data_IF_609077258727
#
_entry.id   IF_609077258727
#
_cell.length_a   1.000
_cell.length_b   1.000
_cell.length_c   1.000
_cell.angle_alpha   90.00
_cell.angle_beta   90.00
_cell.angle_gamma   90.00
#
_symmetry.space_group_name_H-M   'P 1'
#
loop_
_entity.id
_entity.type
_entity.pdbx_description
1 polymer ?
#
# COMPACT_ATOMS: atom_id res chain seq x y z
N UNK A 1 13.94 3.96 -4.72
CA UNK A 1 12.28 4.44 -5.56
C UNK A 1 13.21 3.80 -7.23
N UNK A 2 13.49 5.10 -7.42
CA UNK A 2 14.00 5.78 -8.67
C UNK A 2 15.23 4.75 -9.58
N UNK A 3 15.73 3.32 -9.08
CA UNK A 3 16.47 2.26 -9.26
C UNK A 3 15.33 1.12 -9.99
N UNK A 4 14.37 1.39 -9.71
CA UNK A 4 13.44 0.11 -9.43
C UNK A 4 12.05 0.42 -10.40
N UNK A 5 11.87 1.72 -10.00
CA UNK A 5 10.87 2.68 -10.82
C UNK A 5 11.29 3.60 -11.18
N UNK A 6 11.78 3.62 -12.45
CA UNK A 6 11.92 4.94 -13.17
C UNK A 6 10.79 5.86 -14.06
N UNK A 7 10.76 7.13 -14.14
CA UNK A 7 9.23 7.95 -13.98
C UNK A 7 8.53 7.12 -13.08
N UNK A 8 8.35 7.02 -11.75
CA UNK A 8 7.30 6.92 -10.97
C UNK A 8 6.12 7.90 -10.82
N UNK A 9 5.18 7.99 -10.37
CA UNK A 9 4.19 9.24 -9.81
C UNK A 9 4.87 10.06 -9.34
N UNK A 10 4.78 11.61 -8.98
CA UNK A 10 5.20 12.42 -7.65
C UNK A 10 4.96 11.48 -6.37
N UNK A 11 5.23 11.48 -5.35
CA UNK A 11 5.61 10.41 -4.06
C UNK A 11 5.62 12.06 -3.06
N UNK A 12 4.21 11.64 -2.64
CA UNK A 12 4.07 12.50 -1.27
C UNK A 12 3.96 11.50 0.23
N UNK A 13 5.09 12.14 0.81
CA UNK A 13 5.03 11.42 1.99
C UNK A 13 3.90 12.16 3.25
N UNK A 14 3.01 10.80 3.49
CA UNK A 14 2.24 11.37 5.06
C UNK A 14 2.59 11.26 5.92
N UNK A 15 2.92 12.00 7.12
CA UNK A 15 3.67 11.48 8.12
C UNK A 15 3.07 12.70 9.05
N UNK A 16 3.63 11.87 10.73
CA UNK A 16 3.52 12.45 11.49
C UNK A 16 4.08 14.17 11.90
N UNK A 17 5.58 13.94 12.07
CA UNK A 17 6.27 15.01 11.83
C UNK A 17 7.74 14.96 11.16
N UNK A 18 7.81 13.70 10.80
CA UNK A 18 9.38 13.47 9.94
C UNK A 18 9.69 14.24 8.64
N UNK A 19 10.32 15.24 7.78
CA UNK A 19 10.58 15.76 7.00
C UNK A 19 10.93 14.16 5.74
N UNK A 20 10.98 13.93 5.09
CA UNK A 20 11.60 13.62 3.78
C UNK A 20 12.56 14.61 3.23
N UNK A 21 13.13 14.32 2.98
CA UNK A 21 14.55 15.27 2.33
C UNK A 21 14.19 15.72 0.61
N UNK A 22 13.84 14.42 0.07
CA UNK A 22 14.29 14.20 -1.84
C UNK A 22 12.60 14.25 -1.84
N UNK A 23 11.40 14.16 -1.16
CA UNK A 23 9.96 13.89 -2.04
C UNK A 23 9.38 15.05 -1.02
N UNK A 24 7.80 15.14 -1.31
CA UNK A 24 7.02 16.32 -1.05
C UNK A 24 6.58 15.86 1.01
N UNK A 25 6.62 16.11 1.60
CA UNK A 25 6.11 15.90 3.08
C UNK A 25 4.56 16.44 2.94
N UNK A 26 3.94 15.75 3.86
CA UNK A 26 2.69 16.24 4.32
C UNK A 26 3.23 16.16 5.58
N UNK A 27 2.42 17.08 6.47
CA UNK A 27 3.26 16.69 8.09
C UNK A 27 1.47 16.67 9.04
N UNK A 28 0.59 15.65 9.29
CA UNK A 28 -0.14 15.83 9.85
C UNK A 28 0.09 15.71 11.62
N UNK A 29 0.18 16.16 12.61
CA UNK A 29 0.48 15.03 14.16
C UNK A 29 -0.87 14.86 14.52
N UNK A 30 -1.26 13.34 14.35
CA UNK A 30 -2.31 13.23 14.82
C UNK A 30 -1.59 11.31 15.66
N UNK A 31 -2.15 10.98 16.40
CA UNK A 31 -2.08 9.82 16.97
C UNK A 31 -2.42 8.75 16.12
N UNK A 32 -1.37 7.51 16.51
CA UNK A 32 -2.44 6.14 15.59
C UNK A 32 -4.06 5.97 15.40
N UNK A 33 -4.52 6.09 16.70
CA UNK A 33 -6.01 6.19 16.58
C UNK A 33 -6.61 6.78 15.17
N UNK A 34 -6.00 8.28 15.30
CA UNK A 34 -6.57 9.07 14.15
C UNK A 34 -5.45 8.80 12.56
N UNK A 35 -5.15 8.04 12.18
CA UNK A 35 -4.59 7.64 10.93
C UNK A 35 -5.20 7.56 9.47
N UNK A 36 -6.59 7.58 9.89
CA UNK A 36 -7.34 8.21 8.62
C UNK A 36 -7.63 9.29 8.54
N UNK A 37 -7.72 10.15 9.80
CA UNK A 37 -8.15 11.57 9.37
C UNK A 37 -6.12 11.73 9.05
N UNK A 38 -5.22 11.63 9.18
CA UNK A 38 -4.35 11.91 8.64
C UNK A 38 -4.34 11.44 6.89
N UNK A 39 -4.62 10.90 6.90
CA UNK A 39 -4.80 10.28 5.25
C UNK A 39 -5.50 11.22 4.48
N UNK A 40 -6.99 11.65 5.66
CA UNK A 40 -7.85 11.97 4.51
C UNK A 40 -7.60 13.43 4.08
N UNK A 41 -6.64 14.55 5.85
CA UNK A 41 -6.59 15.58 5.11
C UNK A 41 -5.27 15.50 4.21
N UNK A 42 -4.47 14.40 4.19
CA UNK A 42 -2.93 14.63 3.25
C UNK A 42 -3.63 14.97 1.64
N UNK A 43 -5.09 13.58 2.03
CA UNK A 43 -6.08 13.47 0.00
C UNK A 43 -6.67 14.77 -0.25
N UNK A 44 -7.25 15.77 0.88
CA UNK A 44 -7.44 16.85 0.60
C UNK A 44 -5.86 18.12 -0.07
N UNK A 45 -5.06 17.83 0.33
CA UNK A 45 -4.08 18.40 -0.55
C UNK A 45 -3.72 18.25 -1.58
N UNK A 46 -4.05 16.77 -2.27
CA UNK A 46 -3.89 16.89 -3.91
C UNK A 46 -5.12 16.29 -4.75
N UNK A 47 -4.40 17.24 -5.62
CA UNK A 47 -5.79 17.03 -6.70
C UNK A 47 -6.03 16.05 -7.53
N UNK A 48 -4.78 14.86 -7.92
CA UNK A 48 -5.26 13.72 -8.09
C UNK A 48 -6.39 12.95 -7.75
N UNK A 49 -6.74 12.22 -8.96
CA UNK A 49 -8.06 11.13 -8.69
C UNK A 49 -7.75 10.18 -8.39
N UNK A 50 -6.44 9.55 -8.94
CA UNK A 50 -6.14 8.41 -8.15
C UNK A 50 -5.22 8.58 -7.63
N UNK A 51 -5.13 7.58 -6.70
CA UNK A 51 -4.03 7.37 -5.66
C UNK A 51 -3.32 6.49 -5.63
N UNK A 52 -2.02 5.69 -5.51
CA UNK A 52 -1.29 5.12 -4.84
C UNK A 52 -0.86 5.03 -4.04
N UNK A 53 -1.28 4.16 -2.91
CA UNK A 53 -0.81 4.08 -1.35
C UNK A 53 0.37 3.06 -1.24
N UNK A 54 1.13 3.06 -0.67
CA UNK A 54 2.11 2.41 0.24
C UNK A 54 3.03 3.01 1.23
N UNK A 55 2.85 1.81 2.20
CA UNK A 55 3.37 1.87 3.40
C UNK A 55 5.22 2.04 3.49
N UNK A 56 5.73 2.52 4.18
CA UNK A 56 6.93 3.19 3.87
C UNK A 56 7.91 1.70 4.52
N UNK A 57 7.15 0.86 5.20
CA UNK A 57 8.38 -0.46 5.01
C UNK A 57 8.07 -1.08 4.33
N UNK A 58 7.35 -0.96 3.27
CA UNK A 58 7.71 -1.79 1.74
C UNK A 58 8.52 -1.43 0.72
N UNK A 59 9.96 -2.14 0.85
CA UNK A 59 10.79 -1.63 0.04
C UNK A 59 10.74 -2.16 -1.25
N UNK A 60 10.32 -1.93 -2.35
CA UNK A 60 10.30 -2.34 -3.75
C UNK A 60 12.07 -2.43 -4.42
N UNK A 61 11.71 -4.20 -4.53
CA UNK A 61 12.85 -4.96 -4.55
C UNK A 61 13.99 -5.50 -6.47
N UNK A 62 12.20 -5.35 -6.76
CA UNK A 62 13.01 -5.26 -8.37
C UNK A 62 11.54 -4.26 -9.26
N UNK A 63 12.24 -4.63 -10.49
CA UNK A 63 11.55 -3.56 -11.53
C UNK A 63 10.10 -3.67 -11.42
N UNK A 64 9.49 -2.25 -11.09
CA UNK A 64 7.97 -2.19 -11.23
C UNK A 64 6.81 -2.74 -12.64
N UNK A 65 6.38 -3.17 -12.91
CA UNK A 65 5.46 -3.78 -14.17
C UNK A 65 4.32 -2.67 -14.59
N UNK A 66 5.16 -1.56 -15.10
CA UNK A 66 4.30 0.14 -15.54
C UNK A 66 3.03 -0.35 -15.87
N UNK A 67 3.46 -1.85 -16.90
CA UNK A 67 2.30 -1.98 -17.82
C UNK A 67 0.60 -2.40 -17.05
N UNK A 68 1.18 -3.09 -16.09
CA UNK A 68 -0.24 -3.38 -15.19
C UNK A 68 -0.48 -2.22 -14.33
N UNK A 69 0.35 -1.51 -13.31
CA UNK A 69 0.15 -0.11 -13.49
C UNK A 69 -1.36 0.53 -13.89
N UNK A 70 -0.77 0.92 -15.22
CA UNK A 70 -1.68 1.60 -16.64
C UNK A 70 -2.68 0.79 -16.54
N UNK A 71 -2.85 -0.52 -16.76
CA UNK A 71 -3.90 -1.24 -17.12
C UNK A 71 -4.73 -1.04 -15.93
N UNK A 72 -4.38 -0.80 -14.66
CA UNK A 72 -5.56 -1.29 -13.09
C UNK A 72 -5.65 0.61 -13.44
N UNK A 73 -5.09 1.25 -13.82
CA UNK A 73 -5.27 2.93 -13.87
C UNK A 73 -6.58 3.00 -14.93
N UNK A 74 -6.12 2.52 -16.31
CA UNK A 74 -7.56 2.59 -17.20
C UNK A 74 -8.61 1.98 -16.56
N UNK A 75 -8.71 0.86 -16.06
CA UNK A 75 -9.85 0.30 -15.27
C UNK A 75 -10.55 0.50 -14.31
N UNK A 76 -10.09 2.05 -13.36
CA UNK A 76 -10.03 2.17 -12.16
C UNK A 76 -11.43 3.45 -12.23
N UNK A 77 -12.85 2.66 -12.22
CA UNK A 77 -14.17 3.11 -13.05
C UNK A 77 -15.38 2.73 -11.85
N UNK A 78 -16.06 3.12 -12.54
CA UNK A 78 -17.65 2.57 -12.04
C UNK A 78 -17.60 2.16 -10.24
N UNK A 79 -17.81 0.98 -9.77
CA UNK A 79 -17.94 0.62 -8.54
C UNK A 79 -16.72 0.58 -7.96
N UNK A 80 -15.51 0.34 -8.87
CA UNK A 80 -14.31 0.00 -8.27
C UNK A 80 -13.37 0.77 -7.39
N UNK A 81 -13.56 0.54 -6.36
CA UNK A 81 -12.27 1.50 -5.38
C UNK A 81 -11.17 1.19 -5.42
N UNK A 82 -10.77 -0.41 -5.56
CA UNK A 82 -9.27 -0.06 -5.51
C UNK A 82 -8.95 -1.27 -6.26
N UNK A 83 -7.22 -1.28 -6.82
CA UNK A 83 -6.78 -2.83 -7.40
C UNK A 83 -5.70 -2.58 -6.22
N UNK A 84 -5.47 -3.82 -5.65
CA UNK A 84 -4.35 -4.10 -4.66
C UNK A 84 -3.27 -5.10 -5.37
N UNK A 85 -2.21 -4.27 -5.26
CA UNK A 85 -0.98 -4.80 -5.86
C UNK A 85 -0.40 -5.90 -5.16
N UNK A 86 -0.86 -6.19 -4.11
CA UNK A 86 -0.30 -7.70 -3.68
C UNK A 86 -1.17 -9.26 -4.05
N UNK A 87 0.16 -10.35 -4.03
CA UNK A 87 -0.82 -11.21 -4.79
C UNK A 87 -2.01 -11.98 -3.82
N UNK A 88 -2.81 -12.38 -4.27
CA UNK A 88 -3.76 -13.24 -3.88
C UNK A 88 -3.05 -14.78 -3.87
N UNK A 89 -3.53 -14.76 -2.47
CA UNK A 89 -3.48 -16.48 -1.42
C UNK A 89 -4.92 -16.81 -1.54
N UNK A 90 -5.97 -16.18 -1.44
CA UNK A 90 -7.15 -16.26 -1.19
C UNK A 90 -8.05 -17.21 -1.68
N UNK A 91 -8.31 -18.16 -1.92
CA UNK A 91 -8.92 -19.39 -2.45
C UNK A 91 -10.28 -18.89 -3.08
N UNK A 92 -11.04 -17.86 -2.35
CA UNK A 92 -12.23 -17.38 -2.29
C UNK A 92 -12.71 -16.37 -2.83
N UNK A 93 -10.88 -15.85 -3.22
CA UNK A 93 -11.16 -14.38 -4.66
C UNK A 93 -11.94 -15.03 -5.95
N UNK A 94 -12.85 -14.52 -6.31
CA UNK A 94 -13.85 -14.51 -7.04
C UNK A 94 -12.83 -14.09 -8.79
N UNK A 95 -12.56 -15.28 -10.02
CA UNK A 95 -12.59 -14.75 -11.39
C UNK A 95 -13.52 -13.41 -11.89
N UNK A 96 -12.95 -12.61 -12.39
CA UNK A 96 -13.09 -11.81 -13.22
C UNK A 96 -12.60 -11.66 -14.78
N UNK A 97 -13.37 -10.61 -15.29
CA UNK A 97 -13.01 -10.34 -16.79
C UNK A 97 -11.66 -9.04 -16.88
N UNK A 98 -11.39 -9.21 -15.65
CA UNK A 98 -9.98 -7.90 -15.44
C UNK A 98 -8.89 -8.63 -15.50
N UNK A 99 -8.02 -9.15 -16.81
CA UNK A 99 -7.08 -9.93 -16.65
C UNK A 99 -5.86 -9.65 -15.74
N UNK A 100 -5.56 -10.66 -15.26
CA UNK A 100 -4.59 -10.70 -13.71
C UNK A 100 -5.00 -10.26 -12.43
N UNK A 101 -6.26 -9.79 -12.61
CA UNK A 101 -6.80 -9.71 -11.67
C UNK A 101 -8.43 -10.70 -10.97
N UNK A 102 -8.11 -10.97 -9.39
CA UNK A 102 -9.37 -11.34 -9.00
C UNK A 102 -10.43 -10.33 -8.23
N UNK A 103 -12.03 -10.54 -8.14
CA UNK A 103 -12.08 -9.87 -7.53
C UNK A 103 -12.64 -10.21 -6.19
N UNK A 104 -12.23 -9.40 -4.85
CA UNK A 104 -12.04 -9.72 -3.78
C UNK A 104 -14.14 -10.30 -3.09
N UNK A 105 -14.26 -11.07 -2.79
CA UNK A 105 -15.30 -11.63 -2.23
C UNK A 105 -15.36 -10.41 -0.98
N UNK A 106 -16.92 -10.12 -1.19
CA UNK A 106 -17.48 -9.14 -0.09
C UNK A 106 -17.77 -9.94 1.27
N UNK A 107 -17.06 -9.24 2.64
CA UNK A 107 -17.12 -9.61 3.91
C UNK A 107 -15.84 -10.99 3.68
N UNK A 108 -14.91 -10.91 2.92
CA UNK A 108 -13.69 -11.88 3.02
C UNK A 108 -12.99 -11.38 4.21
N UNK A 109 -12.05 -12.10 4.72
CA UNK A 109 -10.89 -11.28 5.99
C UNK A 109 -9.85 -10.12 4.47
N UNK A 110 -9.71 -8.85 4.80
CA UNK A 110 -8.67 -8.40 4.27
C UNK A 110 -9.40 -8.05 2.88
N UNK A 111 -10.90 -8.25 2.59
CA UNK A 111 -11.35 -7.50 1.38
C UNK A 111 -10.62 -6.25 0.53
N UNK A 112 -10.57 -5.60 2.39
CA UNK A 112 -10.21 -4.26 1.63
C UNK A 112 -8.56 -4.17 2.54
N UNK A 113 -7.48 -4.02 1.82
CA UNK A 113 -5.71 -3.69 2.15
C UNK A 113 -5.30 -2.18 2.23
N UNK A 114 -5.21 -1.88 3.08
CA UNK A 114 -3.92 -0.11 2.65
C UNK A 114 -2.92 -0.53 2.80
N UNK A 115 -2.34 -1.78 2.45
CA UNK A 115 -0.81 -2.05 1.95
C UNK A 115 0.53 -1.33 0.99
N UNK A 116 -0.37 -1.75 -0.21
CA UNK A 116 -0.24 -1.58 -1.65
C UNK A 116 -1.17 -1.25 -3.00
N UNK A 117 -1.65 -0.16 -2.85
CA UNK A 117 -3.23 -0.78 -3.95
C UNK A 117 -3.10 0.99 -4.77
N UNK A 118 -3.76 0.78 -5.70
CA UNK A 118 -4.28 1.95 -6.60
C UNK A 118 -5.69 1.94 -6.50
N UNK A 119 -5.81 3.63 -5.66
CA UNK A 119 -7.07 3.76 -5.11
C UNK A 119 -7.93 4.88 -6.59
N UNK A 120 -9.23 4.88 -6.58
CA UNK A 120 -9.82 5.94 -6.90
C UNK A 120 -10.33 6.88 -5.25
N UNK A 121 -9.77 7.76 -5.56
CA UNK A 121 -9.41 9.17 -4.05
C UNK A 121 -10.62 9.08 -3.66
N UNK A 122 -11.75 9.68 -4.14
CA UNK A 122 -13.32 9.99 -3.75
C UNK A 122 -14.01 8.62 -2.70
N UNK A 123 -13.71 7.32 -3.20
CA UNK A 123 -14.17 5.81 -2.55
C UNK A 123 -12.86 5.94 -1.52
N UNK A 124 -11.81 6.43 -1.34
CA UNK A 124 -11.05 6.24 -0.08
C UNK A 124 -11.15 7.06 1.04
N UNK A 125 -11.71 8.13 0.18
CA UNK A 125 -11.79 9.18 1.09
C UNK A 125 -13.32 8.47 2.16
N UNK A 126 -14.21 7.99 1.43
CA UNK A 126 -15.33 7.80 1.83
C UNK A 126 -15.43 6.38 3.36
N UNK A 127 -14.16 5.58 2.56
CA UNK A 127 -13.91 4.36 2.99
C UNK A 127 -12.77 4.84 4.52
N UNK A 128 -12.15 5.66 4.74
CA UNK A 128 -11.35 6.58 5.85
C UNK A 128 -12.44 7.68 6.14
N UNK A 129 -13.72 7.42 6.05
CA UNK A 129 -14.59 8.70 6.74
C UNK A 129 -14.12 8.60 8.39
N UNK A 130 -14.47 7.42 9.00
CA UNK A 130 -14.16 7.84 10.59
C UNK A 130 -12.65 7.43 10.92
N UNK A 131 -12.43 8.15 12.11
CA UNK A 131 -11.28 8.44 12.93
C UNK A 131 -10.85 6.85 13.31
N UNK A 132 -9.15 6.21 12.52
CA UNK A 132 -9.34 5.13 13.17
C UNK A 132 -7.64 4.23 12.84
N UNK A 133 -7.75 3.83 13.70
CA UNK A 133 -5.90 3.39 13.29
C UNK A 133 -5.89 2.59 11.54
N UNK A 134 -4.73 2.14 11.12
CA UNK A 134 -4.75 1.64 10.35
C UNK A 134 -5.60 -0.07 9.93
N UNK A 135 -5.15 -0.75 11.09
CA UNK A 135 -5.59 -1.78 11.31
C UNK A 135 -7.19 -1.75 11.53
N UNK A 136 -7.38 -0.84 12.18
CA UNK A 136 -9.18 -0.94 12.23
C UNK A 136 -10.15 -0.65 11.10
N UNK A 137 -9.27 0.27 10.32
CA UNK A 137 -9.32 -0.08 8.25
C UNK A 137 -9.67 -1.31 7.82
N UNK A 138 -8.84 -2.39 8.08
CA UNK A 138 -8.42 -3.48 7.45
C UNK A 138 -9.47 -4.32 8.55
N UNK A 139 -9.42 -4.41 9.64
CA UNK A 139 -10.26 -5.34 10.50
C UNK A 139 -11.93 -5.25 10.24
N UNK A 140 -12.26 -3.86 10.27
CA UNK A 140 -13.71 -3.57 10.43
C UNK A 140 -14.11 -3.04 8.89
N UNK A 141 -13.76 -3.36 8.36
CA UNK A 141 -14.41 -3.18 6.88
C UNK A 141 -15.54 -3.01 6.91
N UNK A 142 -16.15 -1.49 6.30
CA UNK A 142 -17.04 -1.05 6.79
C UNK A 142 -17.51 -1.36 4.98
N UNK A 143 -18.42 -2.19 4.44
CA UNK A 143 -18.68 -2.37 3.32
C UNK A 143 -19.19 -1.43 2.85
N UNK A 144 -18.82 -0.20 2.28
CA UNK A 144 -18.92 0.68 1.51
C UNK A 144 -19.51 0.56 0.26
N UNK A 145 -19.84 -0.83 -0.25
CA UNK A 145 -20.69 -1.12 -1.19
C UNK A 145 -19.65 -1.28 -2.47
N UNK A 146 -18.45 -0.92 -2.74
CA UNK A 146 -17.38 -0.49 -3.46
C UNK A 146 -16.77 -1.78 -3.65
N UNK A 147 -16.33 -2.54 -5.13
CA UNK A 147 -15.40 -3.10 -5.11
C UNK A 147 -14.22 -2.93 -5.30
N UNK A 148 -13.42 -4.56 -4.83
CA UNK A 148 -11.83 -4.28 -4.52
C UNK A 148 -11.51 -5.31 -5.79
N UNK A 149 -10.29 -5.29 -5.95
CA UNK A 149 -9.55 -6.14 -6.59
C UNK A 149 -8.16 -6.37 -6.45
N UNK A 150 -7.92 -7.84 -6.37
CA UNK A 150 -6.53 -7.74 -5.88
C UNK A 150 -5.54 -8.76 -7.17
N UNK A 151 -3.92 -8.54 -7.12
CA UNK A 151 -3.31 -8.96 -8.75
C UNK A 151 -3.48 -10.46 -8.22
N UNK A 152 -3.25 -11.38 -8.81
CA UNK A 152 -3.38 -12.59 -9.18
C UNK A 152 -2.37 -13.37 -9.89
N UNK A 153 -2.25 -12.34 -11.02
CA UNK A 153 -0.65 -12.75 -11.79
C UNK A 153 0.32 -12.54 -11.17
N UNK A 154 1.40 -12.12 -12.23
CA UNK A 154 3.14 -12.22 -11.43
C UNK A 154 3.32 -10.58 -10.64
N UNK A 155 4.09 -10.32 -9.59
CA UNK A 155 4.29 -8.89 -9.22
C UNK A 155 4.10 -7.82 -9.88
N UNK A 156 3.48 -7.11 -9.24
CA UNK A 156 3.33 -5.67 -10.07
C UNK A 156 4.53 -4.95 -9.71
N UNK A 157 4.40 -4.86 -8.07
CA UNK A 157 5.30 -4.07 -7.11
C UNK A 157 6.24 -5.42 -6.12
N UNK A 158 7.20 -5.74 -6.18
CA UNK A 158 7.51 -6.85 -5.90
C UNK A 158 8.69 -6.55 -4.40
N UNK A 159 8.16 -6.41 -3.56
CA UNK A 159 8.74 -6.23 -2.06
C UNK A 159 9.15 -7.46 -1.17
N UNK A 160 9.36 -8.46 -1.87
CA UNK A 160 10.09 -9.60 -1.46
C UNK A 160 8.92 -10.32 -0.70
N UNK A 161 7.86 -10.67 -0.76
CA UNK A 161 6.82 -10.99 -0.47
C UNK A 161 7.09 -13.01 -1.17
N UNK A 162 7.86 -13.08 -1.34
CA UNK A 162 8.14 -14.70 -1.79
C UNK A 162 8.95 -14.92 -0.50
N UNK A 163 8.73 -14.48 0.44
CA UNK A 163 9.42 -14.99 1.62
C UNK A 163 8.27 -14.97 2.78
N UNK A 164 7.59 -15.27 3.87
CA UNK A 164 6.68 -15.03 4.92
C UNK A 164 7.11 -13.64 5.35
N UNK A 165 8.12 -12.85 5.27
CA UNK A 165 8.32 -11.58 5.38
C UNK A 165 8.62 -10.52 5.15
N UNK A 166 7.61 -10.56 3.98
CA UNK A 166 7.76 -9.00 2.78
C UNK A 166 7.80 -7.99 3.30
N UNK A 167 7.52 -7.67 4.11
CA UNK A 167 7.82 -5.90 5.08
C UNK A 167 9.14 -5.88 5.87
N UNK A 168 9.79 -4.62 5.79
CA UNK A 168 10.97 -3.95 6.57
C UNK A 168 10.84 -4.31 8.16
N UNK A 169 9.59 -4.12 8.13
CA UNK A 169 9.63 -4.09 9.94
C UNK A 169 8.09 -5.15 10.34
N UNK A 170 8.37 -5.83 11.32
CA UNK A 170 7.13 -6.91 11.79
C UNK A 170 7.09 -6.04 13.08
N UNK A 171 5.59 -5.86 13.77
CA UNK A 171 5.84 -5.55 14.71
C UNK A 171 6.17 -4.35 15.66
N UNK A 172 7.15 -3.79 14.73
CA UNK A 172 7.98 -2.24 15.09
C UNK A 172 9.64 -2.77 14.98
N UNK A 173 9.86 -4.00 14.99
CA UNK A 173 10.86 -4.65 14.96
C UNK A 173 11.50 -4.77 13.83
N UNK A 174 12.89 -4.66 12.90
CA UNK A 174 13.33 -5.30 11.63
C UNK A 174 12.94 -6.54 11.58
N UNK A 175 12.53 -7.19 9.97
CA UNK A 175 12.85 -8.66 9.56
C UNK A 175 14.44 -8.94 9.37
N UNK A 176 14.64 -10.10 9.66
CA UNK A 176 16.03 -10.33 9.52
C UNK A 176 15.78 -10.10 7.90
N UNK A 177 15.29 -10.99 6.97
CA UNK A 177 15.64 -11.06 5.56
C UNK A 177 15.82 -9.74 5.08
N UNK A 178 15.53 -8.43 5.55
CA UNK A 178 15.89 -7.11 4.87
C UNK A 178 17.27 -6.74 5.31
N UNK A 179 17.90 -7.27 6.05
CA UNK A 179 19.34 -7.27 6.16
C UNK A 179 20.20 -7.36 5.01
N UNK A 180 19.73 -8.25 4.34
CA UNK A 180 20.64 -8.85 2.76
C UNK A 180 19.87 -7.63 1.75
N UNK A 181 18.90 -7.30 1.85
CA UNK A 181 18.38 -6.15 0.84
C UNK A 181 19.54 -4.88 0.62
N UNK A 182 19.45 -4.22 1.97
CA UNK A 182 19.92 -3.10 2.38
C UNK A 182 21.20 -3.65 2.43
N UNK A 183 22.16 -4.58 2.63
CA UNK A 183 23.35 -4.72 2.33
C UNK A 183 23.84 -4.35 0.62
N UNK A 184 23.15 -5.44 0.22
CA UNK A 184 22.94 -5.02 -1.41
C UNK A 184 22.79 -3.73 -1.65
N UNK A 185 21.56 -3.01 -1.42
CA UNK A 185 21.43 -1.76 -1.91
C UNK A 185 22.43 -0.50 -1.61
N UNK A 186 23.23 -1.01 -0.59
CA UNK A 186 24.02 -0.11 0.06
C UNK A 186 23.44 1.07 1.01
N UNK A 187 22.03 0.55 1.87
CA UNK A 187 21.34 1.20 2.40
C UNK A 187 21.95 1.34 3.87
N UNK A 188 22.26 2.16 4.82
CA UNK A 188 22.99 2.05 5.91
C UNK A 188 21.66 2.03 7.30
N UNK A 189 21.23 0.97 7.97
CA UNK A 189 20.62 1.06 9.18
C UNK A 189 21.29 1.00 10.56
N UNK A 190 20.68 1.82 11.06
CA UNK A 190 20.93 1.34 12.82
C UNK A 190 20.45 0.48 13.44
N UNK A 191 20.35 -1.26 13.49
CA UNK A 191 19.53 -2.36 13.75
C UNK A 191 19.66 -2.00 15.04
N UNK A 192 20.77 -1.35 15.85
CA UNK A 192 20.02 -1.74 17.74
C UNK A 192 19.38 -0.66 17.95
N UNK A 193 18.36 0.52 17.00
CA UNK A 193 17.39 1.37 17.38
C UNK A 193 16.29 0.43 17.93
N UNK A 194 15.74 -0.58 16.90
CA UNK A 194 14.72 -1.25 16.95
C UNK A 194 14.60 -2.71 17.29
N UNK A 195 15.97 -3.05 17.18
CA UNK A 195 16.26 -4.55 17.27
C UNK A 195 15.33 -5.31 16.14
N UNK A 196 15.79 -6.75 16.00
CA UNK A 196 15.02 -7.59 15.21
C UNK A 196 13.92 -8.57 15.86
N UNK A 197 12.84 -9.16 15.03
CA UNK A 197 11.61 -9.92 15.03
C UNK A 197 12.17 -11.02 15.28
N UNK A 198 11.77 -12.12 16.24
CA UNK A 198 11.75 -13.33 16.33
C UNK A 198 11.28 -14.14 15.51
#
# INVERSE_FOLDING_TARGET
MEKYWKGHPKVIYSTESIKNPYYTTINKNYPIEKWTKRVRETLEEIDDEQILIMIDDCFIRNTVDKKRIKYASENLNGNIAMFNFEKSFDETDEDCELEGFKKRKHGSSYELSIMCGLWNKDKLMEVLKEDSSPWDVEYRQKNCGFDYYINSGEYIIDWGYKTWNPVGLIKGKWGREIVTFFEKEGIEVDYEKRGFSY
#
